data_IF_827056938076
#
_entry.id   IF_827056938076
#
_cell.length_a   1.000
_cell.length_b   1.000
_cell.length_c   1.000
_cell.angle_alpha   90.00
_cell.angle_beta   90.00
_cell.angle_gamma   90.00
#
_symmetry.space_group_name_H-M   'P 1'
#
loop_
_entity.id
_entity.type
_entity.pdbx_description
1 polymer ?
#
# COMPACT_ATOMS: atom_id res chain seq x y z
N UNK A 1 15.80 8.16 15.75
CA UNK A 1 14.59 7.96 14.38
C UNK A 1 13.37 7.61 14.88
N UNK A 2 12.55 8.89 15.27
CA UNK A 2 11.35 8.41 15.44
C UNK A 2 10.62 7.35 14.21
N UNK A 3 9.79 6.00 14.74
CA UNK A 3 9.97 4.96 14.40
C UNK A 3 8.65 5.34 14.10
N UNK A 4 7.66 4.86 12.46
CA UNK A 4 6.38 4.75 11.99
C UNK A 4 5.76 3.90 13.16
N UNK A 5 4.61 4.62 13.82
CA UNK A 5 3.30 3.73 14.25
C UNK A 5 2.45 3.87 13.92
N UNK A 6 1.35 2.88 13.83
CA UNK A 6 0.11 2.78 13.70
C UNK A 6 -1.04 2.47 15.12
N UNK A 7 -1.62 3.29 15.34
CA UNK A 7 -2.51 3.39 16.40
C UNK A 7 -4.13 3.27 16.52
N UNK A 8 -4.36 2.15 16.84
CA UNK A 8 -6.02 2.14 16.49
C UNK A 8 -6.60 1.98 17.60
N UNK A 9 -8.47 2.76 17.76
CA UNK A 9 -8.83 2.66 18.53
C UNK A 9 -9.99 2.52 18.40
N UNK A 10 -11.07 2.37 19.54
CA UNK A 10 -12.55 2.21 19.21
C UNK A 10 -13.24 3.89 20.11
N UNK A 11 -14.50 4.20 19.38
CA UNK A 11 -15.41 5.03 19.77
C UNK A 11 -16.41 4.21 21.05
N UNK A 12 -16.06 3.89 22.60
CA UNK A 12 -16.70 3.51 22.95
C UNK A 12 -18.48 4.10 23.51
N UNK A 13 -19.34 3.08 23.40
CA UNK A 13 -20.35 3.18 23.04
C UNK A 13 -21.43 3.37 21.17
N UNK A 14 -19.98 3.97 20.56
CA UNK A 14 -20.65 4.03 18.98
C UNK A 14 -19.86 2.53 18.10
N UNK A 15 -20.49 2.20 17.12
CA UNK A 15 -20.15 1.34 16.24
C UNK A 15 -19.03 1.70 15.38
N UNK A 16 -18.23 2.55 15.97
CA UNK A 16 -17.31 3.53 14.87
C UNK A 16 -15.70 2.81 15.37
N UNK A 17 -14.94 2.45 14.67
CA UNK A 17 -13.56 2.57 15.10
C UNK A 17 -12.74 3.42 14.08
N UNK A 18 -11.43 3.31 14.57
CA UNK A 18 -10.24 4.54 13.92
C UNK A 18 -8.95 3.71 13.95
N UNK A 19 -8.28 4.67 13.20
CA UNK A 19 -6.49 4.05 12.85
C UNK A 19 -6.31 5.37 12.71
N UNK A 20 -4.89 5.54 13.50
CA UNK A 20 -4.51 6.82 12.98
C UNK A 20 -2.73 6.19 12.60
N UNK A 21 -2.26 6.65 11.66
CA UNK A 21 -0.28 6.22 11.07
C UNK A 21 0.36 7.16 10.98
N UNK A 22 1.64 7.43 11.15
CA UNK A 22 2.54 8.34 11.05
C UNK A 22 3.68 7.80 10.47
N UNK A 23 4.24 7.65 9.67
CA UNK A 23 5.44 7.10 9.50
C UNK A 23 6.40 8.17 8.72
N UNK A 24 7.92 8.41 9.65
CA UNK A 24 8.57 9.39 9.17
C UNK A 24 9.93 8.65 8.37
N UNK A 25 10.85 7.88 9.51
CA UNK A 25 12.14 7.18 9.42
C UNK A 25 11.42 6.20 8.35
N UNK A 26 10.59 4.92 8.09
CA UNK A 26 10.33 4.49 7.43
C UNK A 26 9.88 4.90 6.00
N UNK A 27 9.18 5.65 5.93
CA UNK A 27 8.91 6.76 4.96
C UNK A 27 10.23 7.27 4.20
N UNK A 28 11.18 7.92 4.86
CA UNK A 28 12.49 8.46 4.55
C UNK A 28 13.18 7.71 3.68
N UNK A 29 13.34 6.10 4.37
CA UNK A 29 14.08 5.21 3.80
C UNK A 29 13.94 4.54 2.63
N UNK A 30 12.35 4.38 2.56
CA UNK A 30 11.98 4.31 0.96
C UNK A 30 12.61 5.66 -0.24
N UNK A 31 12.49 7.07 0.32
CA UNK A 31 13.06 7.86 -0.75
C UNK A 31 14.49 8.35 -0.64
N UNK A 32 15.00 7.96 0.53
CA UNK A 32 16.40 7.71 0.34
C UNK A 32 16.65 6.64 -0.62
N UNK A 33 16.76 4.93 -0.73
CA UNK A 33 16.60 4.56 -1.80
C UNK A 33 16.65 4.57 -3.35
N UNK A 34 15.80 5.51 -3.47
CA UNK A 34 15.12 5.99 -5.03
C UNK A 34 16.11 7.13 -4.91
N UNK A 35 16.59 7.67 -4.15
CA UNK A 35 17.82 8.80 -4.77
C UNK A 35 18.81 8.08 -5.38
N UNK A 36 19.03 7.33 -5.85
CA UNK A 36 20.36 6.58 -6.65
C UNK A 36 19.24 6.35 -7.68
N UNK A 37 18.03 6.37 -7.91
CA UNK A 37 18.05 6.12 -9.25
C UNK A 37 17.25 7.33 -10.33
N UNK A 38 16.98 8.52 -9.31
CA UNK A 38 15.97 9.94 -9.35
C UNK A 38 15.10 9.89 -8.08
N UNK A 39 15.11 11.42 -7.79
CA UNK A 39 14.05 11.64 -6.69
C UNK A 39 12.78 11.75 -7.40
N UNK A 40 11.47 11.34 -6.67
CA UNK A 40 10.30 11.50 -7.47
C UNK A 40 9.94 13.06 -7.56
N UNK A 41 9.31 13.30 -8.26
CA UNK A 41 8.30 14.69 -8.37
C UNK A 41 7.54 14.96 -7.10
N UNK A 42 7.64 16.37 -6.59
CA UNK A 42 6.82 16.34 -5.43
C UNK A 42 5.36 15.76 -5.37
N UNK A 43 4.00 15.84 -6.77
CA UNK A 43 3.24 15.45 -6.52
C UNK A 43 2.98 13.77 -6.33
N UNK A 44 3.97 13.28 -6.86
CA UNK A 44 4.15 11.79 -6.95
C UNK A 44 4.93 11.24 -6.05
N UNK A 45 5.52 12.13 -4.70
CA UNK A 45 5.90 11.83 -3.58
C UNK A 45 5.03 11.81 -2.69
N UNK A 46 4.09 13.08 -2.96
CA UNK A 46 2.76 12.72 -2.17
C UNK A 46 2.25 12.03 -2.27
N UNK A 47 1.68 11.70 -2.96
CA UNK A 47 0.29 10.93 -3.83
C UNK A 47 1.34 9.12 -3.25
N UNK A 48 2.61 8.35 -3.40
CA UNK A 48 3.19 7.92 -3.07
C UNK A 48 3.27 7.37 -1.49
N UNK A 49 3.77 8.64 -0.59
CA UNK A 49 3.63 8.54 0.38
C UNK A 49 2.03 8.26 1.01
N UNK A 50 0.84 8.79 0.60
CA UNK A 50 -0.56 8.60 1.04
C UNK A 50 -1.44 7.49 0.38
N UNK A 51 -0.47 6.59 -0.58
CA UNK A 51 -0.86 5.45 -1.10
C UNK A 51 0.04 4.36 0.16
N UNK A 52 1.03 4.67 1.21
CA UNK A 52 1.70 3.81 1.64
C UNK A 52 0.86 4.04 2.98
N UNK A 53 0.19 5.10 3.44
CA UNK A 53 -0.52 5.20 4.72
C UNK A 53 -1.89 5.19 4.95
N UNK A 54 -2.68 5.28 3.41
CA UNK A 54 -4.19 4.20 3.19
C UNK A 54 -3.52 3.07 3.39
N UNK A 55 -2.40 2.23 2.60
CA UNK A 55 -2.91 1.13 2.73
C UNK A 55 -2.49 0.31 3.77
N UNK A 56 -1.71 1.17 5.10
CA UNK A 56 -1.25 0.34 6.11
C UNK A 56 -2.45 0.83 7.03
N UNK A 57 -3.63 1.83 7.01
CA UNK A 57 -4.99 1.89 7.73
C UNK A 57 -5.84 0.72 6.99
N UNK A 58 -5.45 0.44 5.90
CA UNK A 58 -6.84 -0.24 5.53
C UNK A 58 -6.08 -2.25 5.91
N UNK A 59 -5.35 -2.39 5.81
CA UNK A 59 -4.35 -3.35 6.19
C UNK A 59 -4.72 -3.93 7.97
N UNK A 60 -4.61 -2.53 8.43
CA UNK A 60 -4.79 -3.07 10.12
C UNK A 60 -6.28 -3.24 10.58
N UNK A 61 -7.20 -3.11 9.61
CA UNK A 61 -8.54 -3.19 9.72
C UNK A 61 -9.08 -4.59 9.14
N UNK A 62 -8.61 -5.45 8.12
CA UNK A 62 -8.66 -6.44 7.83
C UNK A 62 -7.90 -7.62 8.52
N UNK A 63 -8.69 -8.76 8.91
CA UNK A 63 -8.21 -9.64 9.60
C UNK A 63 -8.09 -10.82 8.19
N UNK A 64 -6.46 -10.30 7.78
CA UNK A 64 -6.21 -11.07 6.60
C UNK A 64 -4.69 -11.34 6.65
N UNK A 65 -4.28 -12.82 6.55
CA UNK A 65 -2.68 -12.83 6.25
C UNK A 65 -2.05 -12.93 4.69
N UNK A 66 -1.66 -11.73 4.34
CA UNK A 66 -0.80 -12.37 3.43
C UNK A 66 -0.70 -10.25 3.10
N UNK A 67 -0.77 -9.79 1.75
CA UNK A 67 -0.19 -8.70 1.09
C UNK A 67 -1.00 -7.45 0.86
N UNK A 68 -1.23 -6.57 1.14
CA UNK A 68 -2.35 -5.63 0.32
C UNK A 68 -1.82 -4.80 -0.11
N UNK A 69 -1.89 -5.15 -1.92
CA UNK A 69 -1.09 -4.04 -2.74
C UNK A 69 -2.18 -2.69 -3.38
N UNK A 70 -1.71 -1.76 -3.41
CA UNK A 70 -2.40 -0.50 -3.26
C UNK A 70 -1.97 -0.07 -5.35
N UNK A 71 -2.79 0.04 -6.49
CA UNK A 71 -1.47 0.28 -7.56
C UNK A 71 -2.88 0.96 -8.25
N UNK A 72 -2.04 2.10 -8.60
CA UNK A 72 -2.49 3.08 -9.49
C UNK A 72 -2.08 2.90 -10.55
N UNK A 73 -2.64 2.65 -12.25
CA UNK A 73 -2.38 2.98 -13.18
C UNK A 73 -2.80 4.32 -14.15
N UNK A 74 -1.75 4.54 -14.66
CA UNK A 74 -2.01 6.14 -15.43
C UNK A 74 -1.32 5.71 -17.39
N UNK A 75 -2.07 6.58 -18.09
CA UNK A 75 -1.51 6.57 -19.31
C UNK A 75 -0.80 8.19 -19.62
N UNK A 76 -0.71 8.88 -18.30
CA UNK A 76 -0.26 10.12 -18.16
C UNK A 76 0.95 9.87 -17.99
N UNK A 77 2.20 11.27 -17.08
CA UNK A 77 3.17 11.14 -16.71
C UNK A 77 3.74 10.10 -15.88
N UNK A 78 2.46 9.55 -14.89
CA UNK A 78 2.76 8.69 -13.46
C UNK A 78 1.79 7.37 -14.63
N UNK A 79 2.70 6.71 -14.84
CA UNK A 79 2.69 5.14 -15.59
C UNK A 79 2.00 4.16 -14.40
N UNK A 80 2.75 3.89 -13.25
CA UNK A 80 2.40 2.96 -12.36
C UNK A 80 3.34 4.01 -11.16
N UNK A 81 2.00 3.72 -9.74
CA UNK A 81 2.45 3.81 -8.71
C UNK A 81 2.17 2.52 -7.77
N UNK A 82 3.13 1.62 -6.76
CA UNK A 82 2.64 0.96 -5.63
C UNK A 82 2.92 0.84 -4.59
N UNK A 83 2.07 0.88 -3.91
CA UNK A 83 2.30 0.67 -2.50
C UNK A 83 1.94 -0.88 -2.05
N UNK A 84 2.80 -1.75 -1.12
CA UNK A 84 2.78 -2.83 -0.86
C UNK A 84 2.60 -3.09 0.85
N UNK A 85 1.93 -3.31 1.52
CA UNK A 85 1.84 -3.48 2.75
C UNK A 85 1.54 -4.88 3.12
N UNK A 86 2.64 -5.62 4.09
CA UNK A 86 2.31 -7.13 4.77
C UNK A 86 1.62 -6.58 6.13
N UNK A 87 0.90 -8.20 6.38
CA UNK A 87 0.49 -8.51 8.04
C UNK A 87 1.32 -7.97 8.98
N UNK A 88 2.72 -7.87 9.27
CA UNK A 88 3.54 -7.78 10.00
C UNK A 88 3.58 -5.24 9.99
N UNK A 89 3.28 -5.05 8.83
CA UNK A 89 2.99 -3.80 8.46
C UNK A 89 4.51 -3.10 8.58
N UNK A 90 4.90 -3.92 7.76
CA UNK A 90 6.06 -4.06 6.67
C UNK A 90 5.64 -3.39 5.44
N UNK A 91 6.12 -2.46 4.99
CA UNK A 91 5.97 -1.56 3.79
C UNK A 91 7.05 -1.48 2.83
N UNK A 92 6.27 -1.95 1.22
CA UNK A 92 7.44 -1.02 0.30
C UNK A 92 6.22 -0.17 -0.90
N UNK A 93 6.91 1.36 -1.22
CA UNK A 93 6.32 2.15 -2.44
C UNK A 93 7.28 2.25 -3.17
N UNK A 94 7.00 2.52 -4.95
CA UNK A 94 7.92 2.57 -5.99
C UNK A 94 6.70 3.32 -6.89
N UNK A 95 7.20 4.27 -7.71
CA UNK A 95 6.70 4.99 -8.79
C UNK A 95 7.50 5.17 -10.24
N UNK A 96 6.87 5.08 -11.09
CA UNK A 96 7.04 5.10 -12.29
C UNK A 96 6.75 6.31 -13.13
N UNK A 97 7.66 7.20 -13.07
CA UNK A 97 7.23 8.76 -13.86
C UNK A 97 8.16 8.46 -15.28
N UNK A 98 7.06 8.93 -16.05
CA UNK A 98 7.96 8.51 -17.77
C UNK A 98 7.78 10.03 -18.68
N UNK A 99 7.24 10.78 -18.03
CA UNK A 99 7.27 12.02 -18.61
C UNK A 99 7.34 13.26 -17.55
N UNK A 100 7.81 14.78 -17.84
CA UNK A 100 7.36 15.83 -16.69
C UNK A 100 6.19 15.89 -15.88
N UNK A 101 6.74 16.40 -14.50
CA UNK A 101 5.26 16.60 -13.92
C UNK A 101 5.30 17.48 -13.28
N UNK A 102 4.37 18.54 -13.00
CA UNK A 102 4.56 20.32 -12.84
C UNK A 102 4.14 19.74 -11.54
N UNK A 103 4.59 21.36 -10.55
CA UNK A 103 4.58 21.27 -8.98
C UNK A 103 3.36 21.03 -8.26
N UNK A 104 2.60 21.27 -9.08
CA UNK A 104 1.07 21.52 -8.65
C UNK A 104 0.09 20.48 -9.28
N UNK A 105 0.49 19.79 -9.94
CA UNK A 105 0.07 18.62 -10.66
C UNK A 105 -0.76 17.69 -9.86
N UNK A 106 -2.57 17.77 -10.46
CA UNK A 106 -3.44 17.10 -9.85
C UNK A 106 -3.12 15.26 -10.15
N UNK A 107 -3.93 14.75 -9.09
CA UNK A 107 -4.66 13.20 -9.65
C UNK A 107 -4.67 13.08 -11.33
N UNK A 108 -5.81 13.67 -11.62
CA UNK A 108 -6.09 13.41 -12.89
C UNK A 108 -4.84 13.96 -14.05
N UNK A 109 -4.49 14.78 -13.77
CA UNK A 109 -2.95 15.11 -14.66
C UNK A 109 -1.83 14.26 -14.48
N UNK A 110 -1.65 13.59 -13.16
CA UNK A 110 -0.75 12.68 -13.01
C UNK A 110 -0.91 11.21 -13.72
N UNK A 111 -2.66 10.72 -13.71
CA UNK A 111 -3.31 9.41 -14.17
C UNK A 111 -4.07 9.61 -15.61
N UNK A 112 -3.94 10.96 -15.92
CA UNK A 112 -4.73 10.90 -17.39
C UNK A 112 -6.03 10.34 -17.43
N UNK A 113 -6.78 10.37 -18.52
CA UNK A 113 -8.71 9.97 -18.55
C UNK A 113 -8.65 8.43 -18.31
N UNK A 114 -7.36 7.46 -18.55
CA UNK A 114 -7.85 6.18 -18.25
C UNK A 114 -7.15 5.70 -17.14
N UNK A 115 -7.01 6.47 -16.18
CA UNK A 115 -6.34 5.91 -15.01
C UNK A 115 -7.14 5.21 -13.97
N UNK A 116 -6.25 4.19 -13.67
CA UNK A 116 -7.20 3.17 -12.72
C UNK A 116 -6.59 2.99 -11.55
N UNK A 117 -7.23 2.49 -10.44
CA UNK A 117 -6.82 2.38 -8.86
C UNK A 117 -6.98 0.49 -9.16
N UNK A 118 -5.52 -0.16 -8.26
CA UNK A 118 -6.52 -1.44 -8.26
C UNK A 118 -6.22 -2.01 -6.66
N UNK A 119 -6.61 -2.75 -5.40
CA UNK A 119 -6.76 -2.92 -4.60
C UNK A 119 -6.14 -4.37 -4.60
N UNK A 120 -5.20 -5.22 -4.24
CA UNK A 120 -5.39 -6.70 -4.17
C UNK A 120 -4.72 -7.08 -3.50
N UNK A 121 -5.58 -8.16 -2.47
CA UNK A 121 -5.39 -8.69 -1.75
C UNK A 121 -4.18 -10.34 -1.50
N UNK A 122 -3.23 -10.29 -1.64
CA UNK A 122 -2.17 -11.61 -1.81
C UNK A 122 -1.95 -12.27 -0.74
N UNK A 123 -3.18 -13.28 -0.18
CA UNK A 123 -2.57 -14.69 0.35
C UNK A 123 -1.83 -15.00 1.11
N UNK A 124 -0.73 -15.10 1.98
CA UNK A 124 0.74 -15.79 1.97
C UNK A 124 0.36 -17.44 1.45
N UNK A 125 -0.86 -17.87 1.98
CA UNK A 125 -0.56 -19.46 1.53
C UNK A 125 -1.70 -19.92 0.66
N UNK A 126 -1.40 -18.75 -0.30
CA UNK A 126 -2.48 -19.10 -1.58
C UNK A 126 -2.01 -20.33 -2.41
N UNK A 127 -2.90 -21.18 -2.83
CA UNK A 127 -2.41 -22.05 -3.68
C UNK A 127 -1.74 -21.75 -4.92
N UNK A 128 -1.02 -22.64 -5.45
CA UNK A 128 -0.40 -22.40 -6.86
C UNK A 128 -1.14 -22.69 -7.89
N UNK A 129 -1.45 -21.66 -9.00
CA UNK A 129 -2.14 -21.36 -10.14
C UNK A 129 -3.27 -20.73 -9.87
N UNK A 130 -3.92 -20.10 -8.22
CA UNK A 130 -4.99 -19.40 -7.80
C UNK A 130 -4.39 -18.18 -8.04
N UNK A 131 -5.30 -16.90 -8.47
CA UNK A 131 -5.21 -15.43 -8.90
C UNK A 131 -5.61 -14.82 -7.56
N UNK A 132 -4.63 -13.81 -7.14
CA UNK A 132 -4.77 -13.24 -5.67
C UNK A 132 -6.60 -12.26 -6.15
N UNK A 133 -7.43 -12.07 -4.77
CA UNK A 133 -8.41 -11.38 -5.42
C UNK A 133 -8.12 -9.99 -5.60
N UNK A 134 -8.45 -9.37 -6.11
CA UNK A 134 -8.53 -8.17 -7.01
C UNK A 134 -9.93 -7.19 -7.10
N UNK A 135 -9.91 -6.09 -6.51
CA UNK A 135 -10.86 -5.44 -6.70
C UNK A 135 -10.07 -4.22 -7.91
N UNK A 136 -10.82 -3.54 -8.83
CA UNK A 136 -10.58 -2.20 -9.55
C UNK A 136 -11.36 -1.14 -9.08
N UNK A 137 -10.94 0.10 -8.51
CA UNK A 137 -11.66 1.21 -8.14
C UNK A 137 -11.46 2.49 -9.40
N UNK A 138 -12.97 2.46 -9.84
CA UNK A 138 -13.15 3.83 -10.22
C UNK A 138 -12.07 4.66 -9.91
N UNK A 139 -12.42 5.70 -10.86
CA UNK A 139 -11.26 6.94 -10.46
C UNK A 139 -12.86 8.51 -10.79
N UNK A 140 -13.94 7.78 -10.65
CA UNK A 140 -15.27 8.43 -10.72
C UNK A 140 -15.63 8.42 -10.10
N UNK A 141 -17.06 9.34 -9.74
CA UNK A 141 -17.58 9.06 -8.68
C UNK A 141 -19.29 8.77 -9.47
N UNK A 142 -20.53 8.33 -8.39
CA UNK A 142 -21.46 8.12 -9.46
C UNK A 142 -22.12 8.77 -9.88
N UNK A 143 -21.95 9.67 -10.43
CA UNK A 143 -22.38 11.29 -11.16
C UNK A 143 -21.15 11.05 -12.65
N UNK A 144 -20.14 10.42 -13.34
CA UNK A 144 -19.11 10.32 -13.58
C UNK A 144 -17.97 11.79 -13.51
N UNK A 145 -18.06 12.52 -12.26
CA UNK A 145 -17.26 13.46 -11.96
C UNK A 145 -15.93 12.76 -11.93
N UNK A 146 -14.76 12.99 -12.06
CA UNK A 146 -13.36 13.13 -11.89
C UNK A 146 -13.15 12.85 -10.23
N UNK A 147 -12.91 12.05 -9.25
CA UNK A 147 -12.39 12.09 -8.32
C UNK A 147 -10.15 12.31 -7.97
N UNK A 148 -10.67 13.50 -7.09
CA UNK A 148 -9.28 14.19 -7.34
C UNK A 148 -8.31 13.84 -5.97
N UNK A 149 -9.00 13.20 -5.33
CA UNK A 149 -8.09 12.78 -4.21
C UNK A 149 -7.82 11.04 -3.86
N UNK A 150 -6.80 10.39 -3.72
CA UNK A 150 -6.84 9.01 -2.97
C UNK A 150 -7.83 8.65 -2.04
N UNK A 151 -8.13 9.60 -1.11
CA UNK A 151 -9.26 9.45 -0.17
C UNK A 151 -9.73 9.29 -0.83
N UNK A 152 -10.76 10.17 -1.59
CA UNK A 152 -12.26 9.89 -2.11
C UNK A 152 -12.05 8.61 -3.20
N UNK A 153 -11.06 8.56 -3.72
CA UNK A 153 -10.93 7.19 -4.26
C UNK A 153 -11.26 6.05 -3.51
N UNK A 154 -10.49 5.56 -2.28
CA UNK A 154 -10.68 4.31 -1.89
C UNK A 154 -11.93 4.94 -0.82
N UNK A 155 -12.73 5.89 -0.32
CA UNK A 155 -13.94 5.87 0.18
C UNK A 155 -15.04 5.31 -0.49
N UNK A 156 -15.09 5.74 -1.47
CA UNK A 156 -15.81 6.00 -2.57
C UNK A 156 -16.20 4.37 -3.23
N UNK A 157 -14.88 3.55 -3.40
CA UNK A 157 -14.55 2.26 -2.79
C UNK A 157 -15.16 1.30 -2.15
N UNK A 158 -14.70 1.80 -0.36
CA UNK A 158 -15.19 1.37 0.55
C UNK A 158 -16.42 1.22 0.72
N UNK A 159 -17.35 2.35 0.38
CA UNK A 159 -18.99 2.50 0.31
C UNK A 159 -19.74 1.63 -0.74
N UNK A 160 -18.85 1.29 -1.75
CA UNK A 160 -19.69 0.70 -2.86
C UNK A 160 -19.61 -0.72 -3.39
N UNK A 161 -18.36 -1.14 -2.95
CA UNK A 161 -17.91 -2.86 -2.74
C UNK A 161 -17.64 -3.57 -1.72
N UNK A 162 -17.18 -2.57 -0.44
CA UNK A 162 -16.99 -3.59 0.74
C UNK A 162 -18.63 -3.27 1.70
N UNK A 163 -19.47 -1.93 1.15
CA UNK A 163 -20.71 -1.69 2.04
C UNK A 163 -19.85 -0.86 3.40
N UNK A 164 -19.09 -0.51 3.60
CA UNK A 164 -18.49 0.14 4.74
C UNK A 164 -18.64 1.87 4.49
N UNK A 165 -19.06 2.09 5.35
CA UNK A 165 -19.46 3.78 5.42
C UNK A 165 -17.62 3.92 6.19
N UNK A 166 -16.77 4.58 5.92
CA UNK A 166 -15.38 4.84 5.61
C UNK A 166 -15.15 6.58 5.48
N UNK A 167 -14.30 7.18 6.65
CA UNK A 167 -13.61 8.69 6.07
C UNK A 167 -11.96 8.06 5.80
N UNK A 168 -11.28 9.13 5.46
CA UNK A 168 -9.82 9.10 5.16
C UNK A 168 -9.20 10.52 5.21
N UNK A 169 -8.08 10.78 6.34
CA UNK A 169 -7.75 11.87 5.70
C UNK A 169 -6.10 11.78 5.76
N UNK A 170 -5.65 11.82 4.41
CA UNK A 170 -4.50 11.46 4.04
C UNK A 170 -3.57 12.58 4.02
N UNK A 171 -1.81 12.62 4.52
CA UNK A 171 -1.30 13.67 3.91
C UNK A 171 0.38 13.13 4.01
N UNK A 172 1.23 13.49 2.96
CA UNK A 172 2.47 13.16 2.80
C UNK A 172 3.58 13.77 2.04
N UNK A 173 4.41 14.31 2.32
CA UNK A 173 6.07 14.70 2.18
C UNK A 173 7.41 14.43 1.87
N UNK A 174 8.24 14.47 1.45
CA UNK A 174 9.33 14.39 1.70
C UNK A 174 9.71 13.80 2.75
N UNK A 175 8.85 14.16 4.73
CA UNK A 175 9.63 13.77 5.40
C UNK A 175 8.76 12.90 6.14
N UNK A 176 7.42 13.04 5.74
CA UNK A 176 6.27 12.08 6.49
C UNK A 176 5.44 11.56 5.18
N UNK A 177 4.62 10.48 5.77
CA UNK A 177 3.54 10.02 5.12
C UNK A 177 2.81 9.48 6.51
N UNK A 178 1.45 10.21 6.33
CA UNK A 178 0.48 10.04 7.67
C UNK A 178 -1.38 9.96 7.02
N UNK A 179 -1.64 9.57 7.84
CA UNK A 179 -3.46 9.09 7.81
C UNK A 179 -4.14 8.85 8.77
N UNK A 180 -5.84 9.29 8.85
CA UNK A 180 -6.75 8.80 9.80
C UNK A 180 -7.53 8.26 9.12
N UNK A 181 -7.92 7.04 9.39
CA UNK A 181 -9.27 6.07 8.74
C UNK A 181 -10.00 5.82 10.32
N UNK A 182 -11.43 6.10 9.48
CA UNK A 182 -12.10 6.56 10.27
C UNK A 182 -13.73 5.50 10.01
N UNK A 183 -14.15 4.28 10.38
CA UNK A 183 -15.03 3.42 9.88
C UNK A 183 -15.64 2.85 10.39
N UNK A 184 -17.37 2.91 10.03
CA UNK A 184 -18.44 2.03 10.59
C UNK A 184 -18.54 0.48 10.70
N UNK A 185 -18.43 0.17 12.26
CA UNK A 185 -18.52 -1.04 12.36
C UNK A 185 -19.74 -2.03 11.64
N UNK A 186 -19.90 -3.19 11.37
CA UNK A 186 -21.14 -3.87 11.01
C UNK A 186 -21.76 -4.42 12.39
N UNK A 187 -22.92 -4.13 12.77
CA UNK A 187 -23.66 -4.52 13.67
C UNK A 187 -23.95 -5.95 13.85
N UNK A 188 -23.21 -6.99 14.34
CA UNK A 188 -23.44 -7.84 14.18
C UNK A 188 -24.34 -8.56 15.17
N UNK A 189 -25.24 -9.41 14.35
CA UNK A 189 -26.30 -10.49 15.02
C UNK A 189 -27.99 -9.92 15.16
N UNK A 190 -28.29 -8.72 13.86
CA UNK A 190 -30.14 -8.27 14.43
C UNK A 190 -30.65 -8.53 12.82
N UNK A 191 -29.27 -9.03 11.65
CA UNK A 191 -30.03 -9.49 10.51
C UNK A 191 -30.89 -10.69 10.64
N UNK A 192 -30.85 -11.59 11.49
CA UNK A 192 -30.81 -12.88 11.76
C UNK A 192 -32.65 -12.79 12.55
N UNK A 193 -33.37 -11.91 13.14
CA UNK A 193 -34.53 -11.43 13.78
C UNK A 193 -35.22 -10.61 13.22
N UNK A 194 -35.55 -10.58 11.88
CA UNK A 194 -36.23 -9.72 11.25
C UNK A 194 -36.17 -8.10 11.50
N UNK A 195 -34.64 -7.32 11.61
CA UNK A 195 -34.18 -6.01 11.98
C UNK A 195 -34.17 -5.88 10.42
N UNK A 196 -34.10 -4.11 10.09
CA UNK A 196 -33.14 -4.08 9.45
C UNK A 196 -32.09 -4.43 9.21
N UNK A 197 -31.54 -4.77 7.86
CA UNK A 197 -30.90 -4.68 7.13
C UNK A 197 -29.26 -3.95 7.42
N UNK A 198 -28.28 -4.38 7.56
CA UNK A 198 -27.01 -3.38 8.32
C UNK A 198 -26.69 -2.64 7.13
N UNK A 199 -27.09 -2.85 5.78
CA UNK A 199 -27.14 -2.56 4.66
C UNK A 199 -28.03 -1.31 4.09
N UNK A 200 -28.89 -1.35 4.65
CA UNK A 200 -30.00 -0.36 5.35
C UNK A 200 -29.86 1.02 5.64
N UNK A 201 -29.14 1.17 6.34
CA UNK A 201 -28.01 2.05 7.25
C UNK A 201 -26.58 2.46 6.80
N UNK A 202 -26.38 1.88 5.54
CA UNK A 202 -25.46 2.69 4.90
C UNK A 202 -25.63 4.47 4.66
N UNK A 203 -24.58 5.25 5.14
CA UNK A 203 -24.93 6.47 5.28
C UNK A 203 -25.55 7.05 5.44
N UNK A 204 -26.45 6.45 6.53
CA UNK A 204 -27.80 7.02 7.82
C UNK A 204 -27.29 7.08 8.84
N UNK A 205 -26.53 6.66 9.45
CA UNK A 205 -25.22 6.28 10.77
C UNK A 205 -25.52 7.99 10.94
N UNK A 206 -26.11 8.66 11.92
CA UNK A 206 -25.62 9.78 12.80
C UNK A 206 -24.65 10.08 13.42
N UNK A 207 -24.46 8.70 14.03
CA UNK A 207 -23.14 8.96 14.82
C UNK A 207 -21.59 8.55 13.94
N UNK A 208 -21.78 7.67 13.05
CA UNK A 208 -20.83 7.82 12.32
C UNK A 208 -20.06 9.20 11.32
N UNK A 209 -21.56 10.32 11.32
CA UNK A 209 -21.29 11.10 10.17
C UNK A 209 -20.73 12.24 10.94
N UNK A 210 -21.28 11.82 12.64
CA UNK A 210 -20.59 12.88 13.34
C UNK A 210 -19.47 13.03 13.86
N UNK A 211 -18.74 11.67 13.63
CA UNK A 211 -17.17 11.30 14.18
C UNK A 211 -16.62 11.74 12.79
N UNK A 212 -17.27 10.72 11.75
CA UNK A 212 -16.14 11.41 9.96
C UNK A 212 -16.63 13.07 9.76
N UNK A 213 -17.41 13.45 10.09
CA UNK A 213 -17.20 15.48 10.59
C UNK A 213 -15.93 16.14 11.22
N UNK A 214 -15.61 15.04 12.34
CA UNK A 214 -14.88 15.44 13.35
C UNK A 214 -13.39 15.49 12.83
N UNK A 215 -13.69 14.03 11.91
CA UNK A 215 -12.10 13.86 11.72
C UNK A 215 -12.08 14.60 10.44
N UNK A 216 -12.61 14.62 9.72
CA UNK A 216 -12.84 15.80 8.11
C UNK A 216 -11.98 17.31 8.74
N UNK A 217 -12.48 17.56 9.79
CA UNK A 217 -11.58 19.05 10.10
C UNK A 217 -9.79 18.87 10.48
N UNK A 218 -9.74 17.40 10.17
CA UNK A 218 -8.12 17.39 10.24
C UNK A 218 -7.48 17.78 9.16
N UNK A 219 -6.70 19.22 9.25
CA UNK A 219 -5.76 19.78 8.53
C UNK A 219 -4.75 18.94 7.79
N UNK A 220 -4.11 19.05 6.71
CA UNK A 220 -3.13 18.01 6.67
C UNK A 220 -1.48 18.62 7.08
N UNK A 221 -1.52 19.77 7.36
CA UNK A 221 -0.96 20.46 8.10
C UNK A 221 -0.34 19.59 9.38
N UNK A 222 -1.89 19.74 9.90
CA UNK A 222 -1.81 19.18 11.27
C UNK A 222 -2.06 17.91 11.43
N UNK A 223 -1.71 16.94 10.39
CA UNK A 223 -1.63 15.23 10.31
C UNK A 223 -0.27 15.47 9.96
N UNK A 224 0.57 16.17 9.60
CA UNK A 224 1.88 16.39 9.40
C UNK A 224 2.52 16.19 10.41
N UNK A 225 2.56 17.56 11.22
CA UNK A 225 2.94 18.40 12.39
C UNK A 225 2.63 17.25 13.76
N UNK A 226 1.70 17.22 13.71
CA UNK A 226 1.00 17.10 15.33
C UNK A 226 1.29 15.73 15.54
N UNK A 227 1.66 15.48 16.94
CA UNK A 227 1.79 13.82 17.30
C UNK A 227 0.00 13.09 17.28
N UNK A 228 0.32 12.63 17.90
CA UNK A 228 -0.92 10.81 17.39
C UNK A 228 -2.03 11.45 18.59
N UNK A 229 -1.65 11.63 20.00
CA UNK A 229 -2.06 11.93 20.89
C UNK A 229 -2.64 13.23 21.18
N UNK A 230 -1.61 14.36 20.62
CA UNK A 230 -2.62 15.71 20.22
C UNK A 230 -3.69 15.66 19.26
N UNK A 231 -3.61 14.95 18.14
CA UNK A 231 -4.54 14.48 17.02
C UNK A 231 -5.78 14.13 17.47
N UNK A 232 -6.02 12.96 18.36
CA UNK A 232 -7.23 12.30 18.83
C UNK A 232 -7.85 13.43 20.00
N UNK A 233 -6.78 14.01 20.66
CA UNK A 233 -7.44 14.86 22.04
C UNK A 233 -7.95 15.75 20.91
N UNK A 234 -7.47 16.30 20.29
CA UNK A 234 -8.06 17.84 19.42
C UNK A 234 -9.55 17.77 18.58
N UNK A 235 -9.51 16.42 17.97
CA UNK A 235 -10.79 15.97 17.19
C UNK A 235 -11.76 15.33 18.09
N UNK A 236 -11.53 14.40 19.21
CA UNK A 236 -12.41 13.90 20.07
C UNK A 236 -12.12 14.07 21.69
N UNK A 237 -12.12 15.25 22.02
CA UNK A 237 -11.95 15.37 23.63
C UNK A 237 -13.41 14.84 23.81
N UNK A 238 -14.31 14.95 23.33
CA UNK A 238 -16.07 14.72 23.93
C UNK A 238 -16.18 13.57 23.70
N UNK A 239 -15.48 12.72 22.91
CA UNK A 239 -15.54 11.11 22.81
C UNK A 239 -14.80 10.38 23.72
N UNK A 240 -15.61 9.20 24.26
CA UNK A 240 -15.06 7.84 24.90
C UNK A 240 -14.31 7.47 24.18
N UNK A 241 -13.05 7.39 23.79
CA UNK A 241 -11.97 6.88 22.77
C UNK A 241 -10.79 5.58 23.36
N UNK A 242 -11.25 4.38 23.16
CA UNK A 242 -10.24 3.56 23.85
C UNK A 242 -9.27 3.18 22.97
N UNK A 243 -7.93 3.70 23.24
CA UNK A 243 -7.29 2.90 21.80
C UNK A 243 -6.17 1.67 22.74
N UNK A 244 -5.59 1.15 21.38
CA UNK A 244 -4.72 -0.30 21.62
C UNK A 244 -3.33 0.18 21.86
N UNK A 245 -2.47 -0.92 21.98
CA UNK A 245 -1.04 -0.66 21.71
C UNK A 245 -1.03 -0.60 20.58
N UNK A 246 -0.01 0.67 20.41
CA UNK A 246 0.39 1.32 18.76
C UNK A 246 1.44 -0.16 18.05
N UNK A 247 1.07 -0.09 17.12
CA UNK A 247 2.21 -1.23 16.15
C UNK A 247 3.40 -0.64 15.27
N UNK A 248 3.98 -0.99 15.50
CA UNK A 248 5.70 -0.31 14.84
C UNK A 248 5.19 -0.62 13.10
N UNK A 249 5.44 0.52 12.50
CA UNK A 249 5.87 0.24 10.93
C UNK A 249 7.23 0.28 10.24
N UNK A 250 7.61 -0.32 9.51
CA UNK A 250 8.78 -0.37 8.89
C UNK A 250 8.66 -0.37 7.24
N UNK A 251 9.69 -0.20 6.83
CA UNK A 251 10.31 -0.71 5.46
C UNK A 251 10.51 -1.92 5.40
N UNK A 252 10.09 -2.84 4.34
CA UNK A 252 11.35 -3.88 4.04
C UNK A 252 11.05 -4.35 2.19
N UNK A 253 12.30 -4.46 1.73
CA UNK A 253 12.16 -4.94 0.35
C UNK A 253 12.13 -6.51 0.44
N UNK A 254 10.93 -6.99 -0.24
CA UNK A 254 11.18 -8.85 -0.57
C UNK A 254 12.31 -9.23 -1.48
N UNK A 255 13.30 -8.53 -2.08
CA UNK A 255 14.17 -8.31 -3.61
C UNK A 255 15.14 -9.35 -3.22
N UNK A 256 15.59 -10.56 -3.40
CA UNK A 256 16.56 -11.18 -3.58
C UNK A 256 17.43 -11.56 -4.76
N UNK A 257 18.53 -12.03 -4.90
CA UNK A 257 19.25 -12.35 -5.75
C UNK A 257 18.95 -14.03 -6.37
N UNK A 258 17.86 -14.82 -5.67
CA UNK A 258 17.54 -15.72 -6.29
C UNK A 258 16.16 -15.52 -6.68
N UNK A 259 15.04 -14.65 -6.02
CA UNK A 259 13.93 -13.80 -6.67
C UNK A 259 14.49 -13.37 -8.44
N UNK A 260 15.29 -12.62 -8.08
CA UNK A 260 15.68 -12.21 -9.78
C UNK A 260 16.61 -12.92 -10.61
N UNK A 261 17.18 -13.87 -10.53
CA UNK A 261 17.76 -15.05 -10.84
C UNK A 261 16.18 -15.90 -11.49
N UNK A 262 15.41 -16.48 -10.43
CA UNK A 262 14.03 -16.82 -11.35
C UNK A 262 13.06 -16.16 -12.17
N UNK A 263 13.48 -14.98 -12.11
CA UNK A 263 12.89 -14.26 -13.31
C UNK A 263 13.36 -14.06 -14.10
N UNK A 264 15.11 -13.77 -14.15
CA UNK A 264 15.51 -13.90 -15.48
C UNK A 264 15.45 -15.13 -16.19
N UNK A 265 15.30 -16.40 -15.59
CA UNK A 265 15.22 -18.40 -16.07
C UNK A 265 14.15 -18.19 -16.60
N UNK A 266 13.07 -17.37 -16.52
CA UNK A 266 11.78 -17.01 -17.26
C UNK A 266 12.05 -16.29 -18.35
N UNK A 267 12.72 -15.97 -19.10
CA UNK A 267 13.22 -14.97 -20.12
C UNK A 267 14.06 -15.77 -21.08
N UNK A 268 14.50 -16.68 -20.73
CA UNK A 268 14.87 -18.23 -21.42
C UNK A 268 16.58 -18.19 -21.55
N UNK A 269 17.22 -19.12 -21.87
CA UNK A 269 19.01 -18.84 -21.81
C UNK A 269 19.07 -18.02 -23.08
N UNK A 270 18.78 -18.22 -24.44
CA UNK A 270 18.59 -17.10 -25.67
C UNK A 270 19.11 -16.02 -25.51
N UNK A 271 17.77 -15.64 -24.62
CA UNK A 271 17.95 -14.08 -24.12
C UNK A 271 18.66 -13.14 -23.66
N UNK A 272 19.02 -14.32 -22.15
CA UNK A 272 19.94 -14.03 -21.83
C UNK A 272 21.70 -13.87 -21.98
N UNK A 273 22.01 -14.88 -22.85
CA UNK A 273 23.43 -15.62 -23.92
C UNK A 273 23.16 -14.13 -24.24
N UNK A 274 22.53 -13.38 -25.59
CA UNK A 274 22.54 -12.16 -26.33
C UNK A 274 22.91 -11.08 -25.48
N UNK A 275 21.98 -10.61 -24.33
CA UNK A 275 22.11 -9.92 -23.25
C UNK A 275 23.83 -9.61 -23.10
N UNK A 276 24.26 -10.50 -22.43
CA UNK A 276 25.81 -10.99 -21.88
C UNK A 276 26.43 -10.58 -23.10
N UNK A 277 26.52 -11.25 -24.83
CA UNK A 277 27.68 -10.88 -25.62
C UNK A 277 27.41 -9.43 -26.02
N UNK A 278 25.99 -8.61 -26.04
CA UNK A 278 26.39 -7.21 -26.13
C UNK A 278 27.03 -6.53 -24.88
N UNK A 279 26.54 -6.50 -23.65
CA UNK A 279 26.50 -6.08 -22.59
C UNK A 279 27.89 -6.37 -21.68
N UNK A 280 28.30 -7.55 -22.04
CA UNK A 280 29.32 -8.40 -20.60
C UNK A 280 28.40 -9.15 -19.30
N UNK A 281 27.79 -8.55 -18.91
CA UNK A 281 26.73 -8.76 -17.61
C UNK A 281 25.33 -8.18 -18.27
N UNK A 282 24.49 -9.05 -17.10
CA UNK A 282 23.13 -8.78 -16.94
C UNK A 282 22.94 -7.51 -15.62
N UNK A 283 22.44 -6.57 -15.65
CA UNK A 283 22.23 -5.77 -14.87
C UNK A 283 20.70 -5.84 -14.24
N UNK A 284 20.10 -5.69 -13.07
CA UNK A 284 18.90 -5.26 -12.70
C UNK A 284 18.95 -4.72 -11.25
N UNK A 285 17.96 -3.70 -11.56
CA UNK A 285 17.85 -2.57 -10.49
C UNK A 285 16.44 -3.11 -9.73
N UNK A 286 16.42 -3.40 -8.77
CA UNK A 286 15.06 -3.17 -7.51
C UNK A 286 14.51 -2.11 -7.82
N UNK A 287 13.62 -1.80 -8.83
CA UNK A 287 12.59 -0.50 -8.00
C UNK A 287 12.14 -0.09 -7.07
N UNK A 288 11.70 -0.77 -5.95
CA UNK A 288 11.30 -0.55 -4.68
C UNK A 288 12.16 -0.18 -3.93
N UNK A 289 13.81 -0.86 -4.21
CA UNK A 289 14.71 -0.52 -2.93
C UNK A 289 16.27 0.05 -3.84
N UNK A 290 16.37 0.20 -5.12
CA UNK A 290 17.66 0.51 -6.01
C UNK A 290 18.65 -0.22 -6.12
N UNK A 291 18.31 -1.55 -4.66
CA UNK A 291 19.63 -3.18 -4.84
C UNK A 291 19.74 -3.14 -6.17
N UNK A 292 21.17 -3.21 -6.75
CA UNK A 292 21.19 -3.65 -8.37
C UNK A 292 21.75 -4.98 -8.00
N UNK A 293 21.62 -5.82 -8.66
CA UNK A 293 21.81 -7.25 -8.72
C UNK A 293 22.93 -7.66 -10.21
N UNK A 294 23.70 -7.75 -10.12
CA UNK A 294 24.55 -8.03 -11.33
C UNK A 294 25.05 -9.80 -11.55
N UNK A 295 24.65 -9.80 -12.84
CA UNK A 295 25.20 -11.51 -13.46
C UNK A 295 25.65 -11.55 -14.57
N UNK A 296 26.67 -12.42 -14.38
CA UNK A 296 28.01 -12.46 -15.17
C UNK A 296 27.28 -13.70 -16.31
N UNK A 297 28.76 -14.50 -16.98
CA UNK A 297 28.15 -15.35 -18.02
C UNK A 297 28.38 -16.83 -16.78
N UNK A 298 29.06 -16.79 -16.03
CA UNK A 298 29.17 -17.75 -15.09
C UNK A 298 27.91 -17.69 -14.20
N UNK A 299 27.65 -16.76 -13.40
CA UNK A 299 26.05 -16.96 -13.43
C UNK A 299 24.66 -17.37 -13.78
N UNK A 300 24.57 -16.82 -15.08
CA UNK A 300 23.91 -17.69 -16.55
C UNK A 300 24.05 -18.70 -16.68
N UNK A 301 25.20 -18.89 -16.71
CA UNK A 301 25.62 -20.31 -17.04
C UNK A 301 24.51 -21.54 -16.14
N UNK A 302 25.17 -21.23 -14.30
CA UNK A 302 24.82 -21.59 -13.42
C UNK A 302 22.93 -21.74 -13.28
N UNK A 303 22.50 -20.36 -13.77
CA UNK A 303 21.29 -20.92 -13.56
C UNK A 303 20.50 -21.66 -14.27
N UNK A 304 20.71 -22.46 -15.13
CA UNK A 304 20.37 -23.63 -15.72
C UNK A 304 20.77 -24.65 -15.85
N UNK A 305 21.68 -25.23 -15.04
CA UNK A 305 22.66 -26.29 -14.81
C UNK A 305 21.86 -27.09 -13.71
N UNK A 306 21.17 -27.90 -14.11
CA UNK A 306 20.67 -28.90 -13.01
C UNK A 306 21.84 -29.15 -11.89
N UNK A 307 20.89 -29.04 -10.89
CA UNK A 307 21.57 -29.24 -9.76
C UNK A 307 21.85 -30.40 -9.61
N UNK A 308 23.40 -31.29 -9.88
CA UNK A 308 23.75 -32.42 -9.00
C UNK A 308 23.23 -32.36 -7.78
N UNK A 309 22.47 -33.41 -8.04
CA UNK A 309 22.04 -34.14 -7.00
C UNK A 309 22.93 -35.89 -5.98
N UNK A 310 24.20 -34.53 -5.60
CA UNK A 310 25.37 -35.11 -4.62
C UNK A 310 24.88 -36.30 -3.50
N UNK A 311 23.42 -36.70 -3.56
CA UNK A 311 23.26 -38.07 -2.38
C UNK A 311 24.36 -38.65 -2.37
N UNK A 312 25.67 -38.57 -2.02
CA UNK A 312 26.18 -39.50 -1.34
C UNK A 312 25.63 -40.72 -0.78
N UNK A 313 25.23 -41.76 -1.56
CA UNK A 313 24.97 -42.83 -0.55
C UNK A 313 25.79 -43.57 0.27
N UNK A 314 26.10 -43.53 1.81
CA UNK A 314 26.84 -44.14 2.51
C UNK A 314 27.00 -45.76 2.32
N UNK A 315 28.11 -45.83 1.22
CA UNK A 315 28.64 -46.81 1.16
C UNK A 315 29.11 -48.03 2.46
N UNK A 316 27.76 -49.09 2.13
CA UNK A 316 27.98 -50.21 3.67
C UNK A 316 29.29 -50.77 3.40
N UNK A 317 30.25 -50.67 4.66
CA UNK A 317 31.11 -51.09 4.61
C UNK A 317 30.54 -52.82 5.73
N UNK A 318 31.03 -53.63 4.70
CA UNK A 318 31.12 -54.79 5.91
C UNK A 318 32.18 -55.41 5.96
#
# INVERSE_FOLDING_TARGET
MESGLLHRFLFEGLPVRGALVRVQGPWQEVLSRRKVTGSFPAPVCNLLGEMAAAGLLMHSNIKFDGALILQLHGDGPLKLAVAEINTDLSFRATAQVVAAVDDDARLSELLSSRGRCAITLDARDRPTGTMPYQGIVPLYGDQGEPLQALAEILEHYMLQSEQLDTRLVLAANDEMAAGLLLQRMPVGGMGNLGGERDEDRIGLDDDFNRIAQLGSTLTRAELLSLDADTILRRLFWQESVRRFEPRPVSFRCNCSRERVQAMLVGLGRAELDDIIVEQGHIEVGCDFCGLQYRFDTIDVGGMFTPALDLSISPATLQ
#
